data_IF_678441285498
#
_entry.id   IF_678441285498
#
_cell.length_a   1.000
_cell.length_b   1.000
_cell.length_c   1.000
_cell.angle_alpha   90.00
_cell.angle_beta   90.00
_cell.angle_gamma   90.00
#
_symmetry.space_group_name_H-M   'P 1'
#
loop_
_entity.id
_entity.type
_entity.pdbx_description
1 polymer ?
#
# COMPACT_ATOMS: atom_id res chain seq x y z
N UNK A 1 -30.75 4.48 9.88
CA UNK A 1 -29.11 5.93 9.33
C UNK A 1 -28.93 6.55 10.37
N UNK A 2 -28.44 6.29 11.31
CA UNK A 2 -27.65 7.19 12.55
C UNK A 2 -26.38 8.00 11.77
N UNK A 3 -26.76 8.99 11.37
CA UNK A 3 -26.29 10.28 11.49
C UNK A 3 -25.46 10.50 12.57
N UNK A 4 -24.28 10.00 13.27
CA UNK A 4 -23.17 10.32 14.45
C UNK A 4 -23.03 11.94 14.28
N UNK A 5 -22.37 12.81 15.56
CA UNK A 5 -22.41 14.01 15.54
C UNK A 5 -20.99 14.65 14.37
N UNK A 6 -21.57 15.22 13.65
CA UNK A 6 -19.66 15.64 12.84
C UNK A 6 -19.56 16.22 13.75
N UNK A 7 -17.93 15.84 13.78
CA UNK A 7 -17.00 16.36 14.74
C UNK A 7 -16.00 17.42 14.05
N UNK A 8 -16.43 18.81 13.95
CA UNK A 8 -15.92 19.93 13.38
C UNK A 8 -14.12 20.47 14.18
N UNK A 9 -13.24 19.84 13.34
CA UNK A 9 -12.05 20.33 14.15
C UNK A 9 -11.56 21.60 12.96
N UNK A 10 -11.08 22.50 13.62
CA UNK A 10 -10.40 24.07 12.68
C UNK A 10 -9.30 23.91 13.16
N UNK A 11 -8.47 23.54 12.30
CA UNK A 11 -6.83 23.91 11.94
C UNK A 11 -6.67 25.22 11.56
N UNK A 12 -5.91 25.95 12.02
CA UNK A 12 -5.79 27.35 11.13
C UNK A 12 -4.06 27.21 10.93
N UNK A 13 -3.67 27.23 8.86
CA UNK A 13 -2.56 27.03 8.40
C UNK A 13 -2.01 28.78 8.00
N UNK A 14 -0.89 28.72 8.52
CA UNK A 14 -0.29 30.05 8.09
C UNK A 14 0.59 29.56 7.27
N UNK A 15 0.83 30.41 5.98
CA UNK A 15 1.96 30.35 4.67
C UNK A 15 2.43 31.92 4.74
N UNK A 16 4.12 31.49 4.63
CA UNK A 16 4.72 32.59 5.24
C UNK A 16 5.58 32.73 3.40
N UNK A 17 4.96 33.25 2.74
CA UNK A 17 5.38 33.88 1.21
C UNK A 17 7.27 34.14 1.59
N UNK A 18 7.49 34.93 1.95
CA UNK A 18 8.69 35.35 2.60
C UNK A 18 10.11 34.33 2.69
N UNK A 19 9.57 33.53 3.02
CA UNK A 19 10.34 32.46 4.00
C UNK A 19 10.46 31.40 2.66
N UNK A 20 9.43 30.93 2.09
CA UNK A 20 8.74 29.73 1.50
C UNK A 20 8.58 30.00 0.24
N UNK A 21 8.90 29.77 -0.64
CA UNK A 21 8.71 29.88 -2.46
C UNK A 21 7.57 28.71 -2.48
N UNK A 22 7.32 27.94 -2.12
CA UNK A 22 6.76 26.70 -2.18
C UNK A 22 5.12 27.26 -1.39
N UNK A 23 4.98 27.94 -0.58
CA UNK A 23 4.14 28.76 0.10
C UNK A 23 3.77 29.68 -0.60
N UNK A 24 4.38 30.76 -1.16
CA UNK A 24 4.45 31.65 -1.93
C UNK A 24 3.63 31.26 -3.48
N UNK A 25 4.07 29.98 -4.52
CA UNK A 25 3.10 29.40 -5.24
C UNK A 25 2.13 28.89 -4.52
N UNK A 26 2.05 28.12 -3.47
CA UNK A 26 0.76 27.56 -3.28
C UNK A 26 -0.61 28.61 -2.73
N UNK A 27 -0.06 29.75 -2.33
CA UNK A 27 -0.75 31.03 -1.91
C UNK A 27 -1.69 31.50 -3.63
N UNK A 28 -0.67 31.98 -4.22
CA UNK A 28 -0.79 32.12 -5.66
C UNK A 28 -1.68 30.89 -6.97
N UNK A 29 -1.63 29.54 -6.51
CA UNK A 29 -2.63 28.70 -7.19
C UNK A 29 -3.78 28.83 -6.55
N UNK A 30 -4.02 28.92 -4.97
CA UNK A 30 -5.11 29.31 -4.29
C UNK A 30 -5.79 30.31 -4.74
N UNK A 31 -4.86 31.56 -4.71
CA UNK A 31 -5.98 32.66 -5.59
C UNK A 31 -6.52 32.51 -6.58
N UNK A 32 -5.85 32.32 -7.61
CA UNK A 32 -6.45 31.74 -9.66
C UNK A 32 -7.20 30.67 -9.31
N UNK A 33 -7.11 29.54 -8.21
CA UNK A 33 -8.34 28.69 -8.53
C UNK A 33 -9.81 29.44 -7.43
N UNK A 34 -9.38 29.86 -6.77
CA UNK A 34 -11.00 30.74 -6.67
C UNK A 34 -11.30 31.78 -7.38
N UNK A 35 -10.42 32.75 -7.71
CA UNK A 35 -10.97 33.30 -9.18
C UNK A 35 -11.55 32.72 -10.14
N UNK A 36 -10.87 31.78 -10.65
CA UNK A 36 -11.51 30.78 -11.95
C UNK A 36 -13.20 30.33 -11.05
N UNK A 37 -12.79 29.88 -9.97
CA UNK A 37 -13.97 29.66 -9.53
C UNK A 37 -15.66 30.62 -9.35
N UNK A 38 -15.08 31.65 -8.84
CA UNK A 38 -15.65 33.07 -8.95
C UNK A 38 -16.22 33.45 -9.94
N UNK A 39 -15.47 33.56 -11.42
CA UNK A 39 -16.09 33.33 -12.85
C UNK A 39 -16.74 33.05 -13.39
N UNK A 40 -17.10 31.47 -13.00
CA UNK A 40 -17.47 30.04 -13.65
C UNK A 40 -19.32 30.30 -12.96
N UNK A 41 -20.26 31.64 -12.86
CA UNK A 41 -21.15 32.10 -12.68
C UNK A 41 -22.21 30.90 -11.57
N UNK A 42 -21.62 30.53 -10.38
CA UNK A 42 -21.93 29.56 -9.77
C UNK A 42 -22.56 30.39 -8.27
N UNK A 43 -23.62 29.86 -8.23
CA UNK A 43 -24.48 30.30 -6.75
C UNK A 43 -23.74 30.39 -5.06
N UNK A 44 -23.27 31.47 -4.29
CA UNK A 44 -22.78 31.81 -3.42
C UNK A 44 -22.65 30.55 -2.65
N UNK A 45 -23.42 30.00 -2.46
CA UNK A 45 -23.44 28.73 -1.47
C UNK A 45 -22.87 27.44 -1.86
N UNK A 46 -22.89 27.37 -3.32
CA UNK A 46 -21.90 26.56 -4.36
C UNK A 46 -20.51 26.66 -3.92
N UNK A 47 -20.34 28.12 -4.51
CA UNK A 47 -18.62 28.08 -4.06
C UNK A 47 -18.10 27.38 -3.01
N UNK A 48 -18.88 28.03 -1.63
CA UNK A 48 -18.72 27.94 -0.15
C UNK A 48 -18.35 26.07 -0.38
N UNK A 49 -19.52 25.37 -0.74
CA UNK A 49 -19.35 23.86 -0.90
C UNK A 49 -18.11 23.59 -0.99
N UNK A 50 -18.17 23.75 -2.11
CA UNK A 50 -16.99 23.31 -3.38
C UNK A 50 -15.47 24.20 -2.88
N UNK A 51 -15.29 25.08 -2.30
CA UNK A 51 -14.14 25.56 -1.33
C UNK A 51 -13.92 25.09 0.20
N UNK A 52 -14.64 24.32 0.51
CA UNK A 52 -14.81 23.31 1.75
C UNK A 52 -14.22 21.90 1.38
N UNK A 53 -15.03 21.40 0.15
CA UNK A 53 -14.63 20.56 -0.43
C UNK A 53 -13.11 20.20 -0.81
N UNK A 54 -12.80 21.44 -1.54
CA UNK A 54 -11.46 21.15 -1.96
C UNK A 54 -10.33 21.59 -0.97
N UNK A 55 -10.54 22.11 0.20
CA UNK A 55 -9.44 22.28 1.39
C UNK A 55 -9.68 20.86 1.84
N UNK A 56 -10.84 20.32 2.41
CA UNK A 56 -11.03 18.98 3.04
C UNK A 56 -10.19 18.16 1.86
N UNK A 57 -10.32 17.69 1.14
CA UNK A 57 -9.39 17.08 -0.14
C UNK A 57 -8.13 17.06 -0.11
N UNK A 58 -7.46 18.22 0.23
CA UNK A 58 -6.04 18.73 0.29
C UNK A 58 -5.45 18.29 1.54
N UNK A 59 -6.03 18.77 2.53
CA UNK A 59 -5.75 18.23 4.13
C UNK A 59 -6.13 16.38 4.01
N UNK A 60 -7.08 15.97 3.82
CA UNK A 60 -6.63 14.54 3.66
C UNK A 60 -5.57 13.68 3.00
N UNK A 61 -5.88 14.07 1.72
CA UNK A 61 -4.39 13.64 0.89
C UNK A 61 -3.28 14.00 1.41
N UNK A 62 -2.71 14.68 2.40
CA UNK A 62 -1.90 15.76 2.87
C UNK A 62 -1.41 14.73 3.93
N UNK A 63 -2.11 14.29 4.79
CA UNK A 63 -2.63 13.69 5.87
C UNK A 63 -2.18 12.38 5.90
N UNK A 64 -2.65 12.03 4.80
CA UNK A 64 -2.50 10.33 4.23
C UNK A 64 -1.38 10.13 3.68
N UNK A 65 -0.85 10.88 2.78
CA UNK A 65 0.86 11.34 2.76
C UNK A 65 1.94 11.14 3.88
N UNK A 66 1.54 12.06 4.64
CA UNK A 66 2.55 11.91 6.07
C UNK A 66 2.55 10.64 6.93
N UNK A 67 1.14 10.13 6.89
CA UNK A 67 1.18 9.10 7.52
C UNK A 67 1.69 7.72 6.90
N UNK A 68 2.04 7.79 5.82
CA UNK A 68 2.66 6.76 4.74
C UNK A 68 3.94 6.97 5.09
N UNK A 69 4.79 8.45 4.80
CA UNK A 69 5.89 8.44 4.33
C UNK A 69 5.99 10.23 4.77
N UNK A 70 6.58 10.78 6.18
CA UNK A 70 6.32 11.55 6.36
C UNK A 70 7.17 12.58 5.76
N UNK A 71 8.99 12.10 4.91
CA UNK A 71 9.62 12.65 4.40
C UNK A 71 8.94 12.43 2.61
N UNK A 72 8.40 11.69 2.31
CA UNK A 72 7.38 12.01 0.97
C UNK A 72 6.84 13.11 0.88
N UNK A 73 5.88 13.43 2.23
CA UNK A 73 4.91 14.47 2.41
C UNK A 73 5.73 15.88 2.27
N UNK A 74 6.75 15.94 3.19
CA UNK A 74 7.86 16.85 3.07
C UNK A 74 8.23 17.21 1.42
N UNK A 75 8.90 16.05 1.08
CA UNK A 75 9.55 16.58 -0.02
C UNK A 75 8.58 16.65 -1.46
N UNK A 76 7.69 16.42 -1.58
CA UNK A 76 5.98 16.83 -2.54
C UNK A 76 5.42 18.22 -1.94
N UNK A 77 6.05 18.51 -0.63
CA UNK A 77 5.34 19.90 -0.34
C UNK A 77 6.67 21.30 -0.74
N UNK A 78 8.33 20.84 -0.79
CA UNK A 78 8.95 21.33 -1.47
C UNK A 78 9.01 21.64 -2.76
N UNK A 79 8.56 20.27 -3.67
CA UNK A 79 8.63 20.06 -4.70
C UNK A 79 7.67 21.47 -5.72
N UNK A 80 6.87 21.99 -4.90
CA UNK A 80 5.78 22.71 -5.19
C UNK A 80 6.48 24.07 -5.58
N UNK A 81 7.73 24.46 -4.48
CA UNK A 81 9.22 25.73 -4.98
C UNK A 81 9.89 25.83 -5.48
N UNK A 82 10.23 24.49 -6.34
CA UNK A 82 10.89 24.29 -7.24
C UNK A 82 10.37 24.64 -8.59
N UNK A 83 11.01 24.52 -10.17
CA UNK A 83 10.52 24.83 -11.27
C UNK A 83 9.24 23.89 -11.67
N UNK A 84 8.28 24.64 -12.15
CA UNK A 84 7.21 24.02 -12.66
C UNK A 84 7.35 22.30 -13.47
N UNK A 85 7.53 21.49 -12.24
CA UNK A 85 8.10 19.98 -12.63
C UNK A 85 6.44 19.45 -13.22
N UNK A 86 6.52 18.37 -14.60
CA UNK A 86 5.38 18.00 -14.62
C UNK A 86 5.36 16.72 -13.71
N UNK A 87 4.02 16.18 -13.66
CA UNK A 87 3.62 15.44 -12.59
C UNK A 87 4.49 13.76 -12.58
N UNK A 88 4.95 13.49 -14.27
CA UNK A 88 6.09 12.72 -14.40
C UNK A 88 7.21 12.86 -13.87
N UNK A 89 7.84 13.33 -14.22
CA UNK A 89 9.34 14.35 -14.07
C UNK A 89 9.55 14.30 -12.04
N UNK A 90 8.76 14.39 -11.24
CA UNK A 90 8.41 14.58 -9.94
C UNK A 90 8.43 13.22 -9.19
N UNK A 91 7.43 11.96 -10.01
CA UNK A 91 7.81 10.67 -9.54
C UNK A 91 9.44 10.37 -9.98
N UNK A 92 9.91 10.52 -11.33
CA UNK A 92 11.09 10.10 -11.49
C UNK A 92 12.13 10.54 -9.90
N UNK A 93 11.92 11.91 -9.91
CA UNK A 93 12.71 12.53 -8.66
C UNK A 93 12.48 11.44 -7.42
N UNK A 94 11.47 11.12 -7.57
CA UNK A 94 10.64 10.34 -5.77
C UNK A 94 11.64 9.11 -5.97
N UNK A 95 11.37 8.56 -6.95
CA UNK A 95 11.90 7.36 -7.35
C UNK A 95 13.56 7.15 -6.89
N UNK A 96 13.94 8.17 -7.86
CA UNK A 96 15.33 8.39 -7.04
C UNK A 96 15.82 9.02 -5.78
N UNK A 97 14.99 9.54 -4.95
CA UNK A 97 15.15 9.45 -3.61
C UNK A 97 14.79 8.47 -2.88
N UNK A 98 14.39 7.41 -3.48
CA UNK A 98 14.16 6.06 -2.73
C UNK A 98 12.71 6.21 -2.04
N UNK A 99 11.89 7.35 -2.38
CA UNK A 99 10.49 7.36 -1.46
C UNK A 99 9.52 6.84 -2.06
N UNK A 100 9.95 6.34 -3.52
CA UNK A 100 8.24 5.22 -4.22
C UNK A 100 8.80 3.99 -4.08
N UNK A 101 7.85 3.20 -4.02
CA UNK A 101 8.24 1.73 -4.36
C UNK A 101 9.42 1.29 -5.47
N UNK A 102 10.47 0.55 -5.39
CA UNK A 102 11.22 0.12 -6.64
C UNK A 102 10.37 -0.59 -7.79
N UNK A 103 9.83 -1.10 -8.05
CA UNK A 103 8.96 -1.44 -8.84
C UNK A 103 8.01 -0.54 -10.11
N UNK A 104 8.04 0.89 -9.49
CA UNK A 104 7.98 2.19 -10.79
C UNK A 104 8.66 2.08 -11.53
N UNK A 105 9.52 0.86 -12.59
CA UNK A 105 9.88 1.35 -13.61
C UNK A 105 8.39 1.48 -14.93
N UNK A 106 8.28 3.12 -14.94
CA UNK A 106 7.52 3.38 -16.22
C UNK A 106 8.20 3.00 -16.96
N UNK A 107 7.23 1.99 -18.06
CA UNK A 107 7.92 1.61 -19.29
C UNK A 107 8.29 2.84 -20.30
N UNK A 108 9.38 3.01 -20.25
CA UNK A 108 9.99 4.04 -21.33
C UNK A 108 9.67 3.86 -22.62
N UNK A 109 8.26 4.59 -23.13
CA UNK A 109 8.22 4.38 -24.28
C UNK A 109 9.35 4.86 -25.28
N UNK A 110 10.52 4.58 -25.53
CA UNK A 110 11.42 4.40 -26.62
C UNK A 110 9.89 4.23 -28.13
N UNK A 111 9.88 5.70 -28.79
CA UNK A 111 9.75 5.38 -29.91
C UNK A 111 10.20 4.69 -30.45
N UNK A 112 10.76 3.66 -31.19
CA UNK A 112 10.86 2.95 -32.06
C UNK A 112 9.70 2.33 -32.98
N UNK A 113 9.55 3.39 -34.20
CA UNK A 113 8.91 2.82 -35.23
C UNK A 113 9.50 2.13 -36.45
N UNK A 114 9.01 1.89 -37.07
CA UNK A 114 8.23 0.44 -37.21
C UNK A 114 8.66 -0.89 -38.04
N UNK A 115 8.54 -2.32 -37.95
CA UNK A 115 8.82 -3.52 -37.91
C UNK A 115 8.71 -4.58 -37.35
N UNK A 116 7.23 -4.84 -37.93
CA UNK A 116 6.94 -6.26 -38.16
C UNK A 116 6.79 -7.09 -36.49
N UNK A 117 5.99 -7.36 -35.53
CA UNK A 117 5.99 -8.05 -35.30
C UNK A 117 4.01 -8.31 -34.75
N UNK A 118 3.06 -8.94 -35.70
CA UNK A 118 1.57 -9.57 -35.37
C UNK A 118 2.18 -10.85 -34.72
N UNK A 119 1.86 -10.72 -33.33
CA UNK A 119 1.79 -11.66 -32.50
C UNK A 119 1.32 -11.47 -31.02
N UNK A 120 1.77 -10.69 -30.31
CA UNK A 120 1.50 -9.93 -28.96
C UNK A 120 0.83 -9.32 -28.36
N UNK A 121 -0.21 -8.48 -29.24
CA UNK A 121 -1.44 -8.28 -28.71
C UNK A 121 -2.66 -8.85 -28.02
N UNK A 122 -2.92 -10.40 -29.18
CA UNK A 122 -3.64 -11.22 -28.81
C UNK A 122 -3.37 -12.18 -27.62
N UNK A 123 -2.41 -12.46 -26.97
CA UNK A 123 -2.12 -12.82 -25.65
C UNK A 123 -2.46 -11.99 -24.52
N UNK A 124 -2.53 -11.46 -24.61
CA UNK A 124 -2.75 -9.96 -23.22
C UNK A 124 -3.79 -10.10 -23.20
N UNK A 125 -4.68 -9.97 -24.23
CA UNK A 125 -6.24 -9.64 -24.34
C UNK A 125 -7.48 -11.01 -24.13
N UNK A 126 -6.39 -12.14 -24.12
CA UNK A 126 -7.12 -13.39 -24.45
C UNK A 126 -7.16 -13.83 -23.08
N UNK A 127 -5.59 -13.22 -22.23
CA UNK A 127 -5.33 -13.56 -21.01
C UNK A 127 -6.62 -12.66 -20.05
N UNK A 128 -6.83 -11.29 -20.04
CA UNK A 128 -7.96 -10.43 -19.20
C UNK A 128 -9.01 -10.99 -19.34
N UNK A 129 -9.76 -11.79 -20.88
CA UNK A 129 -10.82 -12.46 -21.04
C UNK A 129 -10.69 -13.51 -20.61
N UNK A 130 -9.97 -14.77 -20.11
CA UNK A 130 -9.49 -15.51 -19.60
C UNK A 130 -9.76 -15.49 -17.93
N UNK A 131 -9.09 -13.90 -17.24
CA UNK A 131 -9.23 -13.57 -16.04
C UNK A 131 -10.59 -13.15 -15.61
N UNK A 132 -11.65 -12.16 -16.73
CA UNK A 132 -12.24 -12.11 -16.40
C UNK A 132 -13.38 -13.09 -16.05
N UNK A 133 -13.23 -14.02 -17.13
CA UNK A 133 -14.47 -16.07 -17.15
C UNK A 133 -14.12 -15.70 -15.70
N UNK A 134 -12.58 -16.33 -15.33
CA UNK A 134 -12.50 -16.79 -14.19
C UNK A 134 -13.03 -16.04 -13.15
N UNK A 135 -12.75 -15.10 -12.48
CA UNK A 135 -13.61 -13.89 -11.53
C UNK A 135 -14.80 -13.99 -11.64
N UNK A 136 -15.75 -14.29 -12.81
CA UNK A 136 -17.21 -14.31 -13.05
C UNK A 136 -17.96 -15.79 -12.70
N UNK A 137 -17.01 -16.77 -12.67
CA UNK A 137 -17.04 -18.25 -12.23
C UNK A 137 -16.63 -18.56 -10.44
N UNK A 138 -16.16 -17.19 -9.64
CA UNK A 138 -15.87 -17.31 -8.44
C UNK A 138 -16.95 -17.13 -7.22
N UNK A 139 -18.36 -17.50 -7.75
CA UNK A 139 -19.26 -17.16 -6.51
C UNK A 139 -19.23 -18.94 -6.40
N UNK A 140 -19.62 -19.17 -4.69
CA UNK A 140 -19.85 -19.87 -4.29
C UNK A 140 -18.50 -21.84 -4.29
N UNK A 141 -18.33 -21.65 -3.59
CA UNK A 141 -17.60 -22.96 -2.43
C UNK A 141 -17.03 -23.69 -3.04
N UNK A 142 -17.57 -24.00 -4.37
CA UNK A 142 -16.92 -25.44 -5.43
C UNK A 142 -15.67 -25.06 -6.02
N UNK A 143 -15.27 -23.79 -6.09
CA UNK A 143 -14.53 -23.27 -7.06
C UNK A 143 -13.18 -23.30 -6.01
N UNK A 144 -12.90 -23.58 -5.08
CA UNK A 144 -11.23 -23.82 -4.18
C UNK A 144 -10.93 -25.03 -4.69
N UNK A 145 -11.97 -26.30 -4.63
CA UNK A 145 -10.88 -27.60 -4.88
C UNK A 145 -11.10 -27.55 -6.68
N UNK A 146 -11.64 -27.11 -7.35
CA UNK A 146 -11.76 -26.73 -8.81
C UNK A 146 -9.95 -26.45 -9.27
N UNK A 147 -9.80 -25.15 -8.37
CA UNK A 147 -8.72 -24.70 -9.13
C UNK A 147 -7.74 -24.82 -8.35
N UNK A 148 -7.30 -25.94 -7.48
CA UNK A 148 -6.78 -26.69 -7.08
C UNK A 148 -5.89 -27.37 -7.61
N UNK A 149 -7.14 -28.33 -8.19
CA UNK A 149 -7.04 -29.54 -8.97
C UNK A 149 -6.50 -28.83 -10.27
N UNK A 150 -7.01 -28.16 -10.93
CA UNK A 150 -6.59 -27.03 -12.01
C UNK A 150 -4.75 -26.87 -12.14
N UNK A 151 -5.02 -26.33 -10.63
CA UNK A 151 -3.07 -25.78 -10.84
C UNK A 151 -2.31 -27.05 -10.71
N UNK A 152 -2.44 -28.40 -9.78
CA UNK A 152 -2.06 -29.36 -10.18
C UNK A 152 -2.01 -29.85 -11.35
N UNK A 153 -2.71 -30.05 -11.98
CA UNK A 153 -2.87 -30.59 -13.72
C UNK A 153 -1.92 -29.33 -14.42
N UNK A 154 -2.28 -27.94 -14.50
CA UNK A 154 -0.96 -27.20 -15.03
C UNK A 154 0.55 -27.75 -14.55
N UNK A 155 0.57 -28.25 -13.40
CA UNK A 155 2.27 -28.16 -12.30
C UNK A 155 2.90 -29.61 -13.03
N UNK A 156 1.30 -30.82 -13.04
CA UNK A 156 1.88 -31.72 -14.27
C UNK A 156 2.56 -31.79 -15.52
N UNK A 157 1.97 -30.91 -16.36
CA UNK A 157 2.20 -30.12 -17.55
C UNK A 157 3.21 -29.66 -17.66
N UNK A 158 3.76 -28.30 -16.73
CA UNK A 158 4.73 -27.96 -16.57
C UNK A 158 6.27 -28.84 -15.88
N UNK A 159 6.06 -29.92 -15.65
CA UNK A 159 6.78 -31.40 -15.32
C UNK A 159 6.54 -32.16 -15.96
N UNK A 160 5.88 -32.27 -17.21
CA UNK A 160 6.72 -33.33 -18.64
C UNK A 160 6.96 -32.23 -19.53
N UNK A 161 6.56 -31.06 -19.74
CA UNK A 161 7.34 -29.92 -20.69
C UNK A 161 8.73 -30.24 -20.36
N UNK A 162 9.18 -30.12 -18.73
CA UNK A 162 10.05 -29.42 -18.15
C UNK A 162 11.33 -30.79 -18.80
N UNK A 163 10.33 -32.19 -18.93
CA UNK A 163 11.29 -33.69 -18.65
C UNK A 163 11.67 -33.54 -20.22
N UNK A 164 10.35 -33.18 -21.16
CA UNK A 164 10.90 -33.28 -22.37
C UNK A 164 11.90 -32.16 -23.42
N UNK A 165 11.88 -31.17 -22.48
CA UNK A 165 13.25 -30.24 -22.64
C UNK A 165 14.51 -30.54 -21.90
N UNK A 166 14.42 -31.66 -21.27
CA UNK A 166 14.99 -32.17 -20.81
C UNK A 166 16.25 -33.20 -21.31
N UNK A 167 15.09 -34.04 -22.21
CA UNK A 167 15.18 -35.15 -23.01
C UNK A 167 15.32 -34.66 -24.36
N UNK A 168 15.12 -33.66 -24.45
CA UNK A 168 15.74 -32.58 -25.83
C UNK A 168 17.00 -31.99 -25.78
N UNK A 169 17.80 -32.09 -24.92
CA UNK A 169 18.82 -31.60 -24.58
C UNK A 169 20.10 -32.49 -25.21
N UNK A 170 20.79 -31.77 -26.44
CA UNK A 170 21.68 -32.75 -26.61
C UNK A 170 22.94 -32.79 -25.25
N UNK A 171 23.77 -33.10 -24.67
CA UNK A 171 24.62 -32.61 -24.00
C UNK A 171 26.12 -32.58 -24.57
N UNK A 172 26.26 -31.64 -25.50
CA UNK A 172 26.98 -31.19 -26.42
C UNK A 172 27.01 -29.36 -26.64
N UNK A 173 27.02 -28.78 -25.40
CA UNK A 173 27.11 -26.90 -26.11
C UNK A 173 28.05 -26.70 -24.32
N UNK A 174 29.21 -27.33 -23.96
CA UNK A 174 29.86 -27.37 -22.63
C UNK A 174 31.12 -26.87 -23.56
N UNK A 175 31.08 -25.02 -23.69
CA UNK A 175 32.21 -24.68 -23.52
C UNK A 175 32.42 -22.86 -23.87
N UNK A 176 32.37 -22.27 -22.60
CA UNK A 176 32.36 -20.92 -23.24
C UNK A 176 31.07 -20.13 -22.72
N UNK A 177 31.05 -20.03 -21.21
CA UNK A 177 29.82 -18.30 -20.87
C UNK A 177 28.65 -19.31 -20.12
N UNK A 178 28.87 -19.80 -19.54
CA UNK A 178 27.59 -20.34 -18.76
C UNK A 178 27.72 -20.88 -17.44
N UNK A 179 28.81 -20.04 -16.46
CA UNK A 179 28.83 -20.25 -14.87
C UNK A 179 27.79 -19.41 -14.39
N UNK A 180 27.99 -18.20 -14.75
CA UNK A 180 27.41 -16.81 -14.15
C UNK A 180 25.67 -17.34 -14.27
N UNK A 181 25.08 -17.66 -15.34
CA UNK A 181 23.75 -18.01 -15.01
C UNK A 181 22.94 -18.96 -14.77
N UNK A 182 23.71 -19.88 -14.47
CA UNK A 182 23.38 -21.43 -13.59
C UNK A 182 23.53 -20.85 -11.88
N UNK A 183 24.52 -20.59 -11.51
CA UNK A 183 24.60 -19.91 -10.52
C UNK A 183 23.46 -18.88 -10.15
N UNK A 184 23.20 -17.81 -11.13
CA UNK A 184 22.31 -16.79 -10.58
C UNK A 184 21.22 -17.33 -10.36
N UNK A 185 20.76 -18.54 -11.47
CA UNK A 185 19.82 -19.40 -11.19
C UNK A 185 19.20 -20.02 -9.89
N UNK A 186 20.42 -20.38 -9.76
CA UNK A 186 20.96 -21.29 -8.40
C UNK A 186 20.38 -20.19 -7.13
N UNK A 187 21.11 -19.20 -7.04
CA UNK A 187 21.08 -18.03 -6.20
C UNK A 187 19.77 -17.56 -5.69
N UNK A 188 19.04 -17.72 -7.22
CA UNK A 188 17.25 -17.02 -6.90
C UNK A 188 16.58 -18.18 -6.58
N UNK A 189 16.90 -19.30 -6.69
CA UNK A 189 16.45 -20.31 -6.01
C UNK A 189 16.57 -20.53 -4.75
N UNK A 190 17.69 -20.39 -4.43
CA UNK A 190 17.70 -20.43 -3.22
C UNK A 190 17.10 -19.28 -2.30
N UNK A 191 17.44 -18.09 -2.53
CA UNK A 191 16.35 -16.77 -1.95
C UNK A 191 14.73 -17.36 -1.91
N UNK A 192 13.94 -17.87 -3.37
CA UNK A 192 12.83 -18.01 -2.96
C UNK A 192 12.83 -19.51 -1.81
N UNK A 193 13.53 -20.27 -1.56
CA UNK A 193 13.19 -20.99 -0.82
C UNK A 193 13.24 -20.63 1.05
N UNK A 194 14.11 -19.36 0.76
CA UNK A 194 14.31 -19.08 2.07
C UNK A 194 13.33 -18.28 2.16
N UNK A 195 12.52 -17.40 1.47
CA UNK A 195 10.85 -16.89 1.83
C UNK A 195 10.15 -17.79 1.57
N UNK A 196 9.91 -18.72 0.96
CA UNK A 196 9.28 -19.64 1.71
C UNK A 196 8.87 -20.09 2.73
N UNK A 197 10.16 -20.34 3.17
CA UNK A 197 10.74 -21.03 4.59
C UNK A 197 9.81 -19.96 5.53
N UNK A 198 10.30 -18.02 5.50
CA UNK A 198 10.10 -17.20 5.94
C UNK A 198 8.49 -16.98 6.10
N UNK A 199 7.69 -17.18 5.02
CA UNK A 199 6.42 -17.30 5.11
C UNK A 199 6.01 -18.20 5.62
N UNK A 200 6.15 -19.65 5.80
CA UNK A 200 5.78 -20.62 6.51
C UNK A 200 5.92 -20.52 8.18
N UNK A 201 7.17 -19.95 8.36
CA UNK A 201 7.19 -19.36 10.23
C UNK A 201 6.12 -18.48 10.17
N UNK A 202 5.78 -17.12 9.67
CA UNK A 202 5.06 -16.40 10.21
C UNK A 202 3.92 -16.90 9.64
N UNK A 203 3.62 -17.45 9.04
CA UNK A 203 1.98 -18.56 8.86
C UNK A 203 1.82 -19.02 10.12
N UNK A 204 2.98 -20.07 10.70
CA UNK A 204 2.60 -20.11 12.18
C UNK A 204 2.60 -19.55 13.02
N UNK A 205 3.09 -18.11 13.46
CA UNK A 205 2.99 -17.27 14.18
C UNK A 205 1.74 -16.66 14.15
N UNK A 206 0.97 -16.65 12.97
CA UNK A 206 -0.25 -15.84 12.44
C UNK A 206 -1.16 -16.92 13.16
N UNK A 207 -1.35 -17.95 12.94
CA UNK A 207 -1.94 -19.52 13.69
C UNK A 207 -2.10 -19.12 14.81
N UNK A 208 -0.74 -18.79 15.44
CA UNK A 208 -0.64 -19.34 17.37
C UNK A 208 -1.50 -17.77 17.44
N UNK A 209 -1.30 -16.39 16.87
CA UNK A 209 -2.06 -15.23 17.44
C UNK A 209 -3.13 -15.52 17.11
N UNK A 210 -3.79 -16.51 16.52
CA UNK A 210 -4.80 -16.30 16.10
C UNK A 210 -5.95 -17.69 17.21
N UNK A 211 -5.15 -18.48 17.48
CA UNK A 211 -5.55 -19.30 18.92
C UNK A 211 -5.53 -18.50 20.29
N UNK A 212 -4.68 -18.12 20.33
CA UNK A 212 -4.56 -16.86 21.46
C UNK A 212 -5.52 -15.52 21.23
N UNK A 213 -5.94 -15.69 20.36
CA UNK A 213 -7.24 -14.36 20.49
C UNK A 213 -8.27 -15.31 20.53
N UNK A 214 -8.62 -16.21 19.98
CA UNK A 214 -9.60 -16.92 20.14
C UNK A 214 -10.11 -17.53 21.70
N UNK A 215 -8.95 -18.07 22.46
CA UNK A 215 -8.93 -18.29 23.78
C UNK A 215 -9.29 -17.12 24.74
N UNK A 216 -8.14 -15.97 24.29
CA UNK A 216 -9.17 -14.48 25.56
C UNK A 216 -10.87 -14.59 25.09
N UNK A 217 -11.03 -14.43 23.76
CA UNK A 217 -12.55 -14.22 23.05
C UNK A 217 -13.60 -15.50 24.00
N UNK A 218 -12.98 -16.43 23.96
CA UNK A 218 -13.62 -17.62 24.54
C UNK A 218 -13.47 -17.18 26.36
N UNK A 219 -12.55 -16.89 27.26
CA UNK A 219 -12.42 -16.67 28.31
C UNK A 219 -12.68 -15.31 28.88
N UNK A 220 -12.78 -14.52 27.75
CA UNK A 220 -13.42 -13.28 28.01
C UNK A 220 -15.21 -13.27 28.10
N UNK A 221 -15.39 -14.57 27.35
CA UNK A 221 -17.15 -14.62 27.47
C UNK A 221 -17.82 -15.53 28.83
N UNK A 222 -16.92 -15.10 30.21
CA UNK A 222 -17.25 -15.81 31.18
C UNK A 222 -17.19 -14.68 32.20
N UNK A 223 -18.19 -13.53 32.11
CA UNK A 223 -18.56 -12.83 33.28
C UNK A 223 -19.58 -11.51 32.90
N UNK A 224 -20.67 -12.58 32.49
CA UNK A 224 -22.28 -11.68 32.55
C UNK A 224 -22.27 -11.70 34.18
N UNK A 225 -22.83 -10.64 34.30
CA UNK A 225 -23.61 -10.16 35.80
C UNK A 225 -24.56 -9.14 35.08
N UNK A 226 -25.44 -8.66 35.02
CA UNK A 226 -26.38 -7.67 35.06
C UNK A 226 -26.35 -6.93 35.67
N UNK A 227 -26.52 -5.80 36.04
CA UNK A 227 -27.59 -5.17 36.99
C UNK A 227 -28.20 -3.92 35.88
N UNK A 228 -29.35 -3.67 36.42
CA UNK A 228 -30.41 -2.18 35.92
C UNK A 228 -29.59 -1.17 36.28
N UNK A 229 -29.98 -0.37 34.86
CA UNK A 229 -30.44 1.08 35.48
C UNK A 229 -30.30 1.73 36.57
N UNK A 230 -29.10 2.93 36.31
CA UNK A 230 -29.17 4.50 36.96
C UNK A 230 -28.43 4.68 36.03
N UNK A 231 -28.49 7.09 35.27
CA UNK A 231 -28.04 7.12 34.84
C UNK A 231 -26.86 7.77 34.89
N UNK A 232 -26.02 8.85 33.84
CA UNK A 232 -25.32 9.85 34.03
C UNK A 232 -23.73 9.60 34.00
N UNK A 233 -22.97 9.48 33.43
CA UNK A 233 -21.30 9.35 33.42
C UNK A 233 -20.71 8.77 32.33
N UNK A 234 -19.91 9.68 31.28
CA UNK A 234 -18.74 9.77 30.47
C UNK A 234 -17.62 8.26 30.99
N UNK A 235 -17.84 7.39 29.99
CA UNK A 235 -16.63 6.13 30.34
C UNK A 235 -15.59 7.04 29.28
N UNK A 236 -14.73 7.66 29.93
CA UNK A 236 -13.54 8.12 29.24
C UNK A 236 -12.55 6.77 29.73
N UNK A 237 -12.02 6.24 28.55
CA UNK A 237 -10.98 5.11 29.07
C UNK A 237 -9.71 6.27 29.76
N UNK A 238 -9.77 5.95 30.98
CA UNK A 238 -8.60 6.19 31.63
C UNK A 238 -7.13 5.74 31.61
N UNK A 239 -6.46 6.52 30.75
CA UNK A 239 -4.74 6.17 30.68
C UNK A 239 -3.68 6.47 31.81
N UNK A 240 -5.09 6.70 32.86
CA UNK A 240 -3.66 6.37 34.09
C UNK A 240 -3.24 4.66 34.61
N UNK A 241 -3.92 3.29 33.70
CA UNK A 241 -3.37 1.80 33.54
C UNK A 241 -1.93 1.84 32.92
N UNK A 242 -1.41 2.46 32.24
CA UNK A 242 -0.25 2.79 31.65
C UNK A 242 1.14 2.93 32.29
N UNK A 243 0.62 3.68 33.14
CA UNK A 243 1.62 4.79 34.28
C UNK A 243 2.31 3.58 34.97
N UNK A 244 1.88 2.54 35.87
CA UNK A 244 2.39 2.22 36.76
C UNK A 244 3.51 1.21 36.27
N UNK A 245 3.47 0.59 34.69
CA UNK A 245 4.49 -0.53 34.25
C UNK A 245 5.58 0.84 34.10
N UNK A 246 5.57 1.71 33.53
CA UNK A 246 6.39 2.67 33.50
C UNK A 246 7.52 3.08 34.39
N UNK A 247 6.67 3.11 35.69
CA UNK A 247 7.61 4.11 37.02
C UNK A 247 8.34 2.69 37.51
N UNK A 248 7.88 1.12 37.23
CA UNK A 248 8.79 0.46 37.92
C UNK A 248 10.02 -0.02 37.17
N UNK A 249 9.61 0.26 35.86
CA UNK A 249 11.31 0.20 34.74
C UNK A 249 12.29 0.96 35.20
N UNK A 250 11.61 2.46 35.58
CA UNK A 250 12.72 3.63 35.85
C UNK A 250 13.35 3.23 36.97
N UNK A 251 12.79 2.76 38.13
CA UNK A 251 12.78 2.62 39.74
C UNK A 251 14.02 1.65 39.73
N UNK A 252 13.67 0.19 38.68
CA UNK A 252 15.01 -0.91 38.11
C UNK A 252 16.25 0.02 37.65
N UNK A 253 16.00 0.71 36.81
CA UNK A 253 17.37 1.66 36.23
C UNK A 253 18.27 2.17 37.56
N UNK A 254 17.39 3.23 38.60
CA UNK A 254 17.89 3.99 38.88
C UNK A 254 18.38 3.20 40.02
N UNK A 255 18.10 1.99 40.63
CA UNK A 255 18.66 1.36 41.45
C UNK A 255 19.73 0.35 41.26
N UNK A 256 20.21 1.13 40.40
CA UNK A 256 21.83 0.38 40.05
C UNK A 256 21.78 -1.10 40.36
N UNK A 257 20.66 -2.07 39.49
CA UNK A 257 21.22 -3.29 39.74
C UNK A 257 21.32 -3.91 37.88
N UNK A 258 22.64 -3.53 37.71
CA UNK A 258 23.61 -4.36 36.96
C UNK A 258 24.83 -5.30 37.29
#
# INVERSE_FOLDING_TARGET
MHKGPVKRINPSIHLNPEQSEADRRAILALQEWYQKLRQSDSERDSINVAMRTFHRSVYLAGLRLHLLSPRLCQHVAESLGRESRSFPELLVELGECGLLPAGTAMPSVTVAAPGGAEGEADFSSRQLERLAALMGSAGEGAASGALLAQLEAQRGELAELRAMLASSSPAQAAQGSQGDGAALLAAQGAEFERLHQELAQLRTLAEQQALQLQQLRLSGRGTVAEPTRSGGGTEEVLLDDVAPAAEKLQRVRQKGLF
#
